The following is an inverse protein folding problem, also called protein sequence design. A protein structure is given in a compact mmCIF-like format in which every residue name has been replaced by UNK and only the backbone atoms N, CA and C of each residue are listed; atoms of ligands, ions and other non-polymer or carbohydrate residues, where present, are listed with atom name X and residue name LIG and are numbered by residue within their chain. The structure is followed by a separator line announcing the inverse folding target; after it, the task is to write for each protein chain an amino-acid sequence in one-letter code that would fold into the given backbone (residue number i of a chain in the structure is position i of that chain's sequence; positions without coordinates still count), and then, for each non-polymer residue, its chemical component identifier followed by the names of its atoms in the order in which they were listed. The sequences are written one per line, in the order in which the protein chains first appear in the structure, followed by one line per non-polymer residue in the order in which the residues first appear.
data_IF_997117514690
#
_entry.id   IF_997117514690
#
_cell.length_a   1.000
_cell.length_b   1.000
_cell.length_c   1.000
_cell.angle_alpha   90.00
_cell.angle_beta   90.00
_cell.angle_gamma   90.00
#
_symmetry.space_group_name_H-M   'P 1'
#
loop_
_entity.id
_entity.type
_entity.pdbx_description
1 polymer ?
#
# COMPACT_ATOMS: atom_id res chain seq x y z
N UNK A 1 40.64 5.04 -6.48
CA UNK A 1 38.48 4.52 -6.52
C UNK A 1 37.96 4.87 -5.13
N UNK A 2 37.51 6.40 -5.14
CA UNK A 2 36.69 6.90 -4.63
C UNK A 2 35.47 7.77 -4.95
N UNK A 3 34.54 6.37 -4.90
CA UNK A 3 33.04 7.37 -5.40
C UNK A 3 31.78 6.46 -5.46
N UNK A 4 31.44 6.04 -4.64
CA UNK A 4 30.21 5.13 -4.67
C UNK A 4 29.49 5.17 -3.19
N UNK A 5 29.56 6.12 -2.08
CA UNK A 5 29.37 6.05 -0.95
C UNK A 5 27.87 7.09 -0.58
N UNK A 6 26.95 7.55 -1.42
CA UNK A 6 25.95 8.46 -1.28
C UNK A 6 24.86 8.23 -1.90
N UNK A 7 24.84 7.46 -3.21
CA UNK A 7 23.94 6.93 -4.50
C UNK A 7 22.77 6.35 -3.68
N UNK A 8 21.74 7.35 -3.17
CA UNK A 8 20.23 6.83 -2.76
C UNK A 8 19.51 6.00 -3.89
N UNK A 9 18.90 4.58 -2.81
CA UNK A 9 18.07 4.17 -3.32
C UNK A 9 17.06 4.60 -3.92
N UNK A 10 16.09 4.71 -4.88
CA UNK A 10 15.46 5.49 -5.63
C UNK A 10 14.12 4.52 -5.32
N UNK A 11 12.72 5.11 -4.96
CA UNK A 11 11.41 4.70 -4.79
C UNK A 11 10.55 5.01 -5.38
N UNK A 12 9.85 4.99 -6.51
CA UNK A 12 8.44 5.47 -6.76
C UNK A 12 7.36 4.56 -6.32
N UNK A 13 6.48 5.04 -5.24
CA UNK A 13 5.66 4.88 -4.78
C UNK A 13 4.22 5.39 -4.99
N UNK A 14 3.45 4.48 -5.68
CA UNK A 14 2.13 4.55 -6.54
C UNK A 14 1.04 4.13 -5.51
N UNK A 15 -0.27 5.16 -5.72
CA UNK A 15 -1.43 5.01 -4.77
C UNK A 15 -2.59 5.23 -5.92
N UNK A 16 -3.98 4.93 -5.08
CA UNK A 16 -4.94 5.61 -5.93
C UNK A 16 -4.90 6.97 -4.97
N UNK A 17 -4.68 6.73 -3.32
CA UNK A 17 -4.60 7.46 -2.24
C UNK A 17 -3.66 7.06 -1.59
N UNK A 18 -2.83 7.83 -0.94
CA UNK A 18 -2.13 7.64 0.46
C UNK A 18 -2.79 7.50 1.60
N UNK A 19 -2.95 5.92 2.40
CA UNK A 19 -4.03 5.66 3.24
C UNK A 19 -2.49 6.34 4.51
N UNK A 20 -3.01 6.24 5.48
CA UNK A 20 -1.92 6.42 6.69
C UNK A 20 -1.01 5.31 6.99
N UNK A 21 -1.20 4.24 6.33
CA UNK A 21 0.27 3.26 6.54
C UNK A 21 1.13 3.58 5.40
N UNK A 22 0.86 4.05 4.12
CA UNK A 22 2.13 4.32 3.33
C UNK A 22 2.70 5.39 3.99
N UNK A 23 1.94 6.73 4.50
CA UNK A 23 2.76 7.45 5.18
C UNK A 23 3.59 7.67 6.36
N UNK A 24 3.75 6.72 6.83
CA UNK A 24 4.00 5.52 7.97
C UNK A 24 5.11 5.24 7.23
N UNK A 25 4.89 4.37 6.89
CA UNK A 25 6.37 3.72 5.63
C UNK A 25 6.90 4.50 5.03
N UNK A 26 6.95 5.69 4.29
CA UNK A 26 7.70 6.65 3.90
C UNK A 26 8.02 7.71 4.74
N UNK A 27 7.58 7.99 5.58
CA UNK A 27 8.39 8.60 6.84
C UNK A 27 9.22 7.86 7.54
N UNK A 28 9.11 6.19 7.74
CA UNK A 28 10.35 5.72 8.15
C UNK A 28 11.72 5.33 7.45
N UNK A 29 10.97 5.53 5.51
CA UNK A 29 12.28 5.28 5.20
C UNK A 29 12.84 6.38 5.10
N UNK A 30 12.34 7.72 5.06
CA UNK A 30 13.06 9.30 4.84
C UNK A 30 14.17 9.00 5.87
N UNK A 31 13.57 8.46 7.19
CA UNK A 31 14.36 8.99 8.01
C UNK A 31 15.32 8.07 8.38
N UNK A 32 15.70 7.35 7.51
CA UNK A 32 16.85 6.68 7.60
C UNK A 32 18.10 6.84 6.81
N UNK A 33 17.74 8.43 5.97
CA UNK A 33 18.77 8.94 4.94
C UNK A 33 18.97 8.14 3.73
N UNK A 34 18.86 7.00 3.57
CA UNK A 34 19.18 6.25 2.43
C UNK A 34 18.25 5.88 0.89
N UNK A 35 17.04 6.50 1.31
CA UNK A 35 16.15 5.85 0.38
C UNK A 35 15.91 7.62 -0.35
N UNK A 36 15.50 8.09 -1.51
CA UNK A 36 14.67 9.07 -2.39
C UNK A 36 13.54 8.44 -3.26
N UNK A 37 12.45 8.92 -2.38
CA UNK A 37 10.95 8.40 -2.47
C UNK A 37 10.16 9.60 -3.17
N UNK A 38 9.64 8.81 -4.58
CA UNK A 38 8.84 9.67 -5.09
C UNK A 38 7.25 9.33 -5.09
N UNK A 39 6.60 10.18 -4.35
CA UNK A 39 5.07 9.63 -4.40
C UNK A 39 4.30 10.08 -6.01
N UNK A 40 3.38 8.72 -5.79
CA UNK A 40 2.74 9.62 -7.09
C UNK A 40 1.06 8.51 -7.19
N UNK A 41 0.09 10.00 -6.91
CA UNK A 41 -1.04 9.52 -6.69
C UNK A 41 -2.06 9.92 -7.33
N UNK A 42 -3.87 9.30 -7.82
CA UNK A 42 -4.29 10.04 -8.24
C UNK A 42 -4.88 11.10 -7.46
N UNK A 43 -5.29 10.84 -6.33
CA UNK A 43 -5.48 11.99 -4.88
C UNK A 43 -5.04 12.58 -4.48
N UNK A 44 -4.76 14.11 -3.53
CA UNK A 44 -4.14 14.60 -2.51
C UNK A 44 -4.69 14.28 -1.52
N UNK A 45 -3.68 13.51 -0.39
CA UNK A 45 -4.40 13.16 0.71
C UNK A 45 -2.72 13.29 1.85
N UNK A 46 -3.73 13.33 3.05
CA UNK A 46 -2.53 13.42 4.04
C UNK A 46 -1.08 13.01 3.81
N UNK A 47 0.05 13.89 4.65
CA UNK A 47 1.19 12.98 4.56
C UNK A 47 1.70 13.12 3.27
N UNK A 48 1.80 14.11 1.84
CA UNK A 48 2.08 14.09 0.68
C UNK A 48 3.52 14.67 1.00
N UNK A 49 3.49 15.87 1.67
CA UNK A 49 4.51 16.10 1.76
C UNK A 49 6.22 15.41 2.98
N UNK A 50 5.68 14.44 2.91
CA UNK A 50 6.51 13.50 3.81
C UNK A 50 7.42 12.82 2.25
N UNK A 51 7.10 12.80 1.56
CA UNK A 51 7.83 12.45 0.14
C UNK A 51 9.39 13.43 -0.38
N UNK A 52 10.06 12.81 -0.92
CA UNK A 52 10.78 13.38 -1.12
C UNK A 52 10.99 14.12 -2.99
N UNK A 53 9.67 13.90 -3.69
CA UNK A 53 8.66 14.30 -4.14
C UNK A 53 7.15 13.84 -4.38
N UNK A 54 6.53 14.71 -5.18
CA UNK A 54 5.15 13.90 -5.21
C UNK A 54 4.34 14.23 -6.69
N UNK A 55 4.12 13.56 -7.11
CA UNK A 55 3.20 13.52 -8.44
C UNK A 55 1.97 13.40 -8.29
N UNK A 56 0.82 14.05 -9.33
CA UNK A 56 -0.53 13.79 -9.25
C UNK A 56 -0.72 12.94 -10.91
N UNK A 57 -1.63 12.46 -10.88
CA UNK A 57 -1.89 11.49 -12.25
C UNK A 57 -3.37 12.02 -12.08
N UNK A 58 -4.34 11.96 -13.16
CA UNK A 58 -5.74 12.01 -13.28
C UNK A 58 -6.00 10.76 -14.43
N UNK A 59 -5.25 10.48 -14.96
CA UNK A 59 -5.78 9.19 -15.69
C UNK A 59 -4.57 8.35 -16.44
N UNK A 60 -4.97 7.29 -17.01
CA UNK A 60 -3.69 6.38 -17.34
C UNK A 60 -2.49 6.53 -18.22
N UNK A 61 -3.05 7.71 -19.21
CA UNK A 61 -1.93 8.45 -20.14
C UNK A 61 -0.94 9.32 -19.24
N UNK A 62 -1.57 10.10 -17.96
CA UNK A 62 -0.84 11.04 -17.70
C UNK A 62 0.18 9.80 -16.57
N UNK A 63 -0.61 9.04 -16.00
CA UNK A 63 0.54 8.31 -15.11
C UNK A 63 1.28 7.39 -15.93
N UNK A 64 0.89 6.72 -17.00
CA UNK A 64 1.90 5.95 -17.71
C UNK A 64 3.53 6.87 -18.35
N UNK A 65 3.21 7.90 -18.60
CA UNK A 65 4.34 8.90 -18.99
C UNK A 65 5.12 9.16 -18.05
N UNK A 66 4.19 9.71 -16.60
CA UNK A 66 5.23 10.11 -15.41
C UNK A 66 6.00 8.66 -14.82
N UNK A 67 5.54 7.26 -15.06
CA UNK A 67 6.26 5.91 -15.13
C UNK A 67 7.56 6.30 -15.98
N UNK A 68 6.92 6.43 -17.17
CA UNK A 68 8.44 6.16 -18.02
C UNK A 68 9.68 7.51 -17.68
N UNK A 69 9.25 8.76 -17.07
CA UNK A 69 10.04 9.99 -16.90
C UNK A 69 11.09 9.92 -15.46
N UNK A 70 10.04 9.18 -14.69
CA UNK A 70 10.54 8.54 -13.25
C UNK A 70 11.49 7.50 -13.79
N UNK A 71 12.82 7.77 -13.54
CA UNK A 71 14.06 6.72 -13.08
C UNK A 71 13.40 6.08 -12.02
N UNK A 72 13.71 4.48 -11.48
CA UNK A 72 13.66 4.24 -10.18
C UNK A 72 13.94 2.32 -10.00
N UNK A 73 14.76 2.55 -8.67
CA UNK A 73 15.25 1.12 -8.44
C UNK A 73 14.33 0.23 -8.22
N UNK A 74 13.30 0.33 -7.64
CA UNK A 74 12.21 0.07 -6.71
C UNK A 74 11.03 0.93 -7.30
N UNK A 75 10.08 -0.09 -7.62
CA UNK A 75 8.44 0.28 -7.79
C UNK A 75 7.79 -0.18 -6.52
N UNK A 76 7.10 0.82 -5.41
CA UNK A 76 6.09 0.34 -4.69
C UNK A 76 4.74 0.66 -4.96
N UNK A 77 3.48 -0.37 -4.87
CA UNK A 77 2.09 0.07 -5.34
C UNK A 77 1.30 -0.38 -3.74
N UNK A 78 0.51 0.81 -3.64
CA UNK A 78 -0.14 0.28 -2.28
C UNK A 78 -1.57 0.90 -2.52
N UNK A 79 -2.29 -0.13 -2.45
CA UNK A 79 -4.12 0.44 -2.03
C UNK A 79 -4.79 0.25 -3.45
N UNK A 80 -6.28 -0.01 -3.74
CA UNK A 80 -6.93 0.22 -4.80
C UNK A 80 -7.50 0.67 -5.55
N UNK A 81 -7.15 1.00 -7.00
CA UNK A 81 -7.42 -0.64 -7.92
C UNK A 81 -5.75 -0.88 -7.93
N UNK A 82 -5.60 -2.16 -7.96
CA UNK A 82 -4.17 -2.40 -8.25
C UNK A 82 -3.76 -2.48 -9.91
N UNK A 83 -4.75 -1.96 -10.43
CA UNK A 83 -4.51 -1.66 -12.42
C UNK A 83 -3.10 -1.26 -12.54
N UNK A 84 -2.67 -0.15 -11.76
CA UNK A 84 -1.61 0.49 -11.96
C UNK A 84 -0.75 -0.45 -12.09
N UNK A 85 -0.07 -1.50 -11.04
CA UNK A 85 0.75 -2.39 -11.52
C UNK A 85 0.99 -2.41 -12.89
N UNK A 86 -0.36 -3.33 -13.02
CA UNK A 86 -0.14 -3.43 -14.82
C UNK A 86 0.40 -2.64 -15.73
N UNK A 87 -0.09 -1.21 -15.50
CA UNK A 87 0.90 0.03 -16.46
C UNK A 87 1.68 0.21 -16.00
N UNK A 88 2.91 0.11 -14.85
CA UNK A 88 4.13 0.22 -14.91
C UNK A 88 4.94 -1.46 -15.65
N UNK A 89 4.57 -2.39 -15.01
CA UNK A 89 4.85 -3.79 -15.86
C UNK A 89 4.54 -3.50 -17.55
N UNK A 90 3.58 -2.87 -17.87
CA UNK A 90 3.67 -2.47 -19.44
C UNK A 90 4.73 -1.24 -19.73
N UNK A 91 5.01 -0.48 -19.02
CA UNK A 91 5.80 0.49 -19.40
C UNK A 91 7.18 0.63 -18.94
N UNK A 92 7.22 -0.22 -18.34
CA UNK A 92 8.81 -0.95 -17.49
C UNK A 92 8.92 -2.45 -17.07
N UNK A 93 9.46 -3.20 -18.71
CA UNK A 93 8.80 -4.45 -18.59
C UNK A 93 9.81 -5.63 -17.21
N UNK A 94 11.14 -4.37 -17.16
CA UNK A 94 12.13 -4.89 -16.42
C UNK A 94 12.12 -4.41 -14.95
N UNK A 95 11.13 -3.14 -14.77
CA UNK A 95 11.23 -2.74 -13.59
C UNK A 95 11.15 -4.29 -12.15
N UNK A 96 11.38 -3.99 -11.21
CA UNK A 96 11.55 -4.23 -9.57
C UNK A 96 9.68 -4.02 -8.97
N UNK A 97 8.79 -4.67 -8.93
CA UNK A 97 7.85 -3.71 -8.50
C UNK A 97 7.19 -4.69 -6.99
N UNK A 98 7.07 -4.10 -5.89
CA UNK A 98 6.66 -4.91 -4.55
C UNK A 98 4.95 -4.02 -4.99
N UNK A 99 4.30 -5.17 -3.92
CA UNK A 99 2.69 -5.02 -4.08
C UNK A 99 2.58 -4.69 -2.41
N UNK A 100 2.30 -3.66 -1.74
CA UNK A 100 1.93 -3.61 -0.61
C UNK A 100 0.11 -3.72 -0.31
N UNK A 101 0.05 -5.11 0.17
CA UNK A 101 -1.57 -5.94 0.02
C UNK A 101 -1.83 -5.66 1.32
N UNK A 102 -2.51 -4.21 1.57
CA UNK A 102 -3.37 -3.78 2.91
C UNK A 102 -4.91 -3.37 2.18
N UNK A 103 -5.10 -3.38 1.30
CA UNK A 103 -6.28 -3.14 0.90
C UNK A 103 -6.74 -4.00 -0.29
N UNK A 104 -6.96 -5.01 -0.47
CA UNK A 104 -7.16 -6.43 -1.40
C UNK A 104 -8.84 -6.55 -2.15
N UNK A 105 -9.14 -6.42 -3.10
CA UNK A 105 -10.50 -6.58 -3.66
C UNK A 105 -10.94 -8.36 -3.04
N UNK A 106 -10.15 -9.24 -3.14
CA UNK A 106 -10.38 -10.56 -2.74
C UNK A 106 -10.86 -10.67 -0.96
N UNK A 107 -10.27 -10.22 -0.36
CA UNK A 107 -10.29 -9.73 1.19
C UNK A 107 -11.82 -8.75 1.31
N UNK A 108 -11.46 -7.48 0.78
CA UNK A 108 -12.74 -6.29 0.72
C UNK A 108 -13.67 -7.16 0.46
N UNK A 109 -14.12 -8.05 -0.41
CA UNK A 109 -15.55 -8.00 -1.74
C UNK A 109 -15.28 -9.60 -1.87
N UNK A 110 -14.32 -10.43 -1.67
CA UNK A 110 -14.87 -12.04 -1.53
C UNK A 110 -14.73 -12.10 -3.28
N UNK A 111 -14.64 -11.57 -3.84
CA UNK A 111 -14.28 -12.08 -4.99
C UNK A 111 -13.27 -11.71 -5.83
N UNK A 112 -12.48 -12.10 -6.78
CA UNK A 112 -10.86 -12.35 -7.20
C UNK A 112 -11.60 -11.31 -8.65
N UNK A 113 -11.40 -9.99 -8.81
CA UNK A 113 -10.69 -9.36 -10.02
C UNK A 113 -9.50 -9.74 -10.37
N UNK A 114 -9.78 -9.52 -11.75
CA UNK A 114 -9.18 -10.08 -13.18
C UNK A 114 -7.78 -8.87 -12.62
N UNK A 115 -8.22 -7.65 -12.31
CA UNK A 115 -6.97 -6.47 -12.21
C UNK A 115 -6.07 -7.24 -10.83
N UNK A 116 -6.81 -7.71 -9.88
CA UNK A 116 -5.85 -7.70 -8.97
C UNK A 116 -4.78 -9.20 -9.07
N UNK A 117 -5.68 -10.05 -9.79
CA UNK A 117 -5.06 -11.11 -10.17
C UNK A 117 -3.76 -10.70 -11.43
N UNK A 118 -3.92 -9.91 -11.91
CA UNK A 118 -2.79 -9.67 -12.68
C UNK A 118 -1.82 -8.70 -12.10
N UNK A 119 -2.28 -8.04 -11.18
CA UNK A 119 -1.55 -7.29 -10.03
C UNK A 119 -0.28 -8.38 -9.86
N UNK A 120 -0.93 -9.31 -8.96
CA UNK A 120 -0.07 -10.36 -8.34
C UNK A 120 1.15 -11.13 -9.53
N UNK A 121 0.29 -11.44 -10.52
CA UNK A 121 1.19 -12.03 -11.52
C UNK A 121 2.57 -10.66 -11.69
N UNK A 122 1.92 -9.73 -12.14
CA UNK A 122 3.05 -8.98 -12.34
C UNK A 122 3.87 -7.86 -11.16
N UNK A 123 4.00 -8.41 -10.07
CA UNK A 123 4.87 -8.21 -9.15
C UNK A 123 5.89 -9.23 -8.98
N UNK A 124 6.89 -8.15 -8.29
CA UNK A 124 8.49 -9.31 -7.97
C UNK A 124 8.47 -9.53 -6.19
N UNK A 125 7.35 -8.98 -5.94
CA UNK A 125 7.34 -9.33 -4.57
C UNK A 125 6.12 -8.81 -3.95
N UNK A 126 5.69 -9.05 -2.37
CA UNK A 126 4.47 -8.78 -1.61
C UNK A 126 4.54 -8.58 -0.40
N UNK A 127 4.05 -7.45 0.43
CA UNK A 127 4.21 -7.01 1.25
C UNK A 127 2.83 -6.97 2.42
N UNK A 128 2.72 -8.07 3.40
CA UNK A 128 0.70 -7.89 3.93
C UNK A 128 0.85 -7.21 5.15
N UNK A 129 0.22 -7.16 5.68
CA UNK A 129 0.09 -6.91 6.87
C UNK A 129 -0.70 -7.82 7.92
N UNK A 130 -0.83 -9.08 7.69
CA UNK A 130 -0.65 -9.95 8.56
C UNK A 130 -0.79 -11.13 8.12
N UNK A 131 -0.09 -11.93 9.08
CA UNK A 131 -0.15 -13.65 8.43
C UNK A 131 -0.97 -14.30 8.03
N UNK A 132 -1.92 -13.97 8.63
CA UNK A 132 -3.48 -14.77 7.79
C UNK A 132 -3.87 -14.05 7.05
N UNK A 133 -3.84 -12.90 6.57
CA UNK A 133 -4.22 -11.80 5.17
C UNK A 133 -2.80 -12.62 3.81
N UNK A 134 -1.58 -13.28 4.09
CA UNK A 134 -0.41 -13.98 3.81
C UNK A 134 -0.74 -14.91 3.23
N UNK A 135 -1.44 -15.96 4.23
CA UNK A 135 -1.91 -17.16 4.26
C UNK A 135 -3.07 -17.43 3.13
N UNK A 136 -4.35 -16.40 3.15
CA UNK A 136 -5.33 -16.62 2.72
C UNK A 136 -5.00 -16.08 1.10
N UNK A 137 -3.91 -14.75 0.63
CA UNK A 137 -3.47 -14.64 -0.41
C UNK A 137 -2.95 -16.05 -1.28
N UNK A 138 -1.81 -16.50 0.02
CA UNK A 138 -0.73 -17.45 -0.69
C UNK A 138 -1.78 -18.63 -1.06
N UNK A 139 -3.24 -18.82 -0.35
CA UNK A 139 -3.56 -20.13 -1.05
C UNK A 139 -4.27 -19.63 -2.20
N UNK A 140 -5.04 -18.57 -2.21
CA UNK A 140 -5.89 -18.15 -3.42
C UNK A 140 -5.00 -17.94 -5.22
N UNK A 141 -3.91 -17.63 -4.67
CA UNK A 141 -2.65 -17.73 -5.92
C UNK A 141 -1.69 -18.06 -5.78
N UNK A 142 -1.86 -19.60 -5.16
CA UNK A 142 -0.69 -20.40 -5.30
C UNK A 142 -0.22 -20.90 -6.68
N UNK A 143 -0.45 -20.67 -7.79
CA UNK A 143 -0.25 -20.74 -8.76
C UNK A 143 0.81 -19.76 -9.42
N UNK A 144 0.74 -18.45 -9.11
CA UNK A 144 1.40 -17.35 -9.02
C UNK A 144 2.50 -16.77 -7.94
N UNK A 145 2.38 -17.42 -6.93
CA UNK A 145 2.87 -16.90 -5.53
C UNK A 145 4.06 -17.67 -5.21
N UNK A 146 4.43 -18.98 -5.92
CA UNK A 146 5.50 -20.14 -5.40
C UNK A 146 6.64 -19.86 -4.69
N UNK A 147 7.37 -18.59 -6.18
CA UNK A 147 8.65 -18.31 -5.50
C UNK A 147 8.45 -16.86 -5.40
N UNK A 148 7.49 -16.04 -5.37
CA UNK A 148 7.75 -14.78 -4.97
C UNK A 148 8.42 -14.46 -4.05
N UNK A 149 9.25 -13.70 -3.64
CA UNK A 149 9.30 -12.98 -2.13
C UNK A 149 8.12 -12.23 -1.67
N UNK A 150 7.75 -12.70 0.01
CA UNK A 150 7.34 -12.09 0.52
C UNK A 150 7.17 -11.88 1.93
N UNK A 151 7.11 -10.65 2.98
CA UNK A 151 7.14 -10.36 3.83
C UNK A 151 5.70 -9.49 4.67
N UNK A 152 5.81 -9.66 6.18
CA UNK A 152 4.20 -9.78 6.76
C UNK A 152 5.13 -8.23 7.54
N UNK A 153 4.34 -6.88 7.29
CA UNK A 153 4.53 -5.65 7.76
C UNK A 153 3.27 -5.20 8.82
N UNK A 154 3.28 -5.81 9.77
CA UNK A 154 1.96 -5.25 10.54
C UNK A 154 2.07 -4.15 10.83
N UNK A 155 0.92 -3.81 11.19
CA UNK A 155 0.50 -2.00 11.80
C UNK A 155 0.77 -1.96 13.00
N UNK A 156 1.32 -0.62 13.56
CA UNK A 156 2.25 -0.46 14.23
C UNK A 156 1.32 0.91 14.78
N UNK A 157 0.77 1.53 15.81
CA UNK A 157 0.65 2.87 16.66
C UNK A 157 1.65 3.92 16.85
N UNK A 158 1.76 5.01 16.06
CA UNK A 158 3.20 5.75 16.45
C UNK A 158 3.11 5.81 17.85
N UNK A 159 4.46 5.62 18.51
CA UNK A 159 4.63 5.87 19.66
C UNK A 159 4.54 6.76 20.77
N UNK A 160 4.22 7.92 20.24
CA UNK A 160 3.12 9.22 20.91
C UNK A 160 2.10 8.77 21.14
N UNK A 161 1.22 7.86 20.35
CA UNK A 161 -0.03 7.53 21.06
C UNK A 161 -0.25 6.60 22.03
N UNK A 162 1.13 5.65 22.11
CA UNK A 162 1.43 4.88 23.39
C UNK A 162 2.19 5.47 24.57
N UNK A 163 3.08 6.67 24.58
CA UNK A 163 3.31 7.22 25.58
C UNK A 163 2.42 8.17 26.15
N UNK A 164 1.39 8.89 25.75
CA UNK A 164 0.39 9.65 25.86
C UNK A 164 -0.75 8.67 26.88
N UNK A 165 -0.09 8.15 28.17
CA UNK A 165 -0.79 7.69 28.97
C UNK A 165 -1.40 9.12 30.35
N UNK A 166 -2.50 9.64 29.95
CA UNK A 166 -3.02 10.21 31.24
C UNK A 166 -2.90 11.80 31.36
N UNK A 167 -4.07 12.44 30.67
CA UNK A 167 -4.60 13.16 31.63
C UNK A 167 -6.07 13.63 31.56
N UNK A 168 -7.32 13.44 31.29
CA UNK A 168 -8.03 13.50 32.70
C UNK A 168 -8.25 12.20 33.40
N UNK A 169 -8.83 12.30 34.03
CA UNK A 169 -9.17 10.95 35.14
C UNK A 169 -10.21 10.15 34.37
N UNK A 170 -10.00 9.23 33.65
CA UNK A 170 -10.88 7.87 33.13
C UNK A 170 -12.29 7.68 34.00
N UNK A 171 -12.22 7.66 35.34
CA UNK A 171 -13.02 7.19 36.14
C UNK A 171 -14.64 8.42 36.27
N UNK A 172 -14.78 9.11 35.39
CA UNK A 172 -15.70 9.90 35.03
C UNK A 172 -16.53 9.66 33.45
N UNK A 173 -15.54 9.13 33.25
CA UNK A 173 -16.14 9.05 31.88
C UNK A 173 -16.78 7.32 31.39
N UNK A 174 -17.99 6.97 31.65
CA UNK A 174 -18.77 5.80 31.21
C UNK A 174 -18.98 6.14 29.81
N UNK A 175 -18.73 5.25 28.71
CA UNK A 175 -18.79 5.23 27.32
C UNK A 175 -17.90 3.80 26.70
N UNK A 176 -18.88 3.78 25.36
CA UNK A 176 -18.30 2.83 24.46
C UNK A 176 -17.64 3.88 23.18
N UNK A 177 -16.43 3.41 22.80
CA UNK A 177 -15.66 4.13 21.76
C UNK A 177 -15.55 3.18 20.49
N UNK A 178 -16.24 3.75 19.25
CA UNK A 178 -16.16 2.46 18.45
C UNK A 178 -15.54 3.75 17.20
N UNK A 179 -14.49 3.33 16.88
CA UNK A 179 -13.85 3.79 15.41
C UNK A 179 -13.72 2.84 14.36
N UNK A 180 -14.45 3.04 13.20
CA UNK A 180 -14.71 2.80 12.01
C UNK A 180 -15.19 3.49 11.07
N UNK A 181 -15.41 2.73 9.44
CA UNK A 181 -16.44 3.77 8.96
C UNK A 181 -17.34 2.98 9.20
N UNK A 182 -18.36 4.12 9.70
CA UNK A 182 -20.06 3.78 9.53
C UNK A 182 -20.60 3.74 8.38
N UNK A 183 -20.44 2.28 8.16
CA UNK A 183 -20.87 1.75 6.53
C UNK A 183 -22.28 1.31 7.05
N UNK A 184 -23.36 1.27 6.39
CA UNK A 184 -24.39 0.16 6.35
C UNK A 184 -24.07 -0.83 6.48
N UNK A 185 -24.63 -1.74 7.36
CA UNK A 185 -23.88 -3.03 6.96
C UNK A 185 -24.67 -3.75 5.34
N UNK A 186 -24.15 -4.25 5.02
CA UNK A 186 -24.45 -4.55 3.94
C UNK A 186 -25.19 -5.57 3.69
N UNK A 187 -25.65 -6.00 4.51
CA UNK A 187 -27.47 -6.88 4.38
C UNK A 187 -27.94 -6.57 2.85
N UNK A 188 -28.22 -5.72 2.35
CA UNK A 188 -28.51 -5.75 0.74
C UNK A 188 -27.62 -5.72 -0.51
N UNK A 189 -26.44 -5.60 0.01
CA UNK A 189 -25.61 -5.28 -1.18
C UNK A 189 -24.58 -6.68 -1.16
N UNK A 190 -25.38 -7.68 -2.67
CA UNK A 190 -24.74 -8.78 -3.06
C UNK A 190 -23.55 -9.13 -3.19
N UNK A 191 -22.33 -7.75 -3.31
CA UNK A 191 -20.74 -7.76 -3.10
C UNK A 191 -20.49 -8.25 -1.77
N UNK A 192 -20.83 -8.14 -0.87
CA UNK A 192 -20.53 -8.49 1.05
C UNK A 192 -21.30 -9.79 1.54
N UNK A 193 -21.96 -10.83 0.65
CA UNK A 193 -23.18 -11.28 1.17
C UNK A 193 -22.09 -12.72 2.06
N UNK A 194 -21.07 -13.06 1.37
CA UNK A 194 -19.85 -13.15 2.41
C UNK A 194 -19.45 -13.83 3.40
N UNK A 195 -19.80 -12.19 3.70
CA UNK A 195 -19.76 -11.72 5.40
C UNK A 195 -20.19 -12.37 6.51
N UNK A 196 -21.38 -13.20 6.08
CA UNK A 196 -22.60 -13.31 6.58
C UNK A 196 -22.89 -14.59 7.16
N UNK A 197 -21.98 -15.42 6.61
CA UNK A 197 -21.51 -16.88 7.10
C UNK A 197 -20.50 -16.94 8.36
#
# INVERSE_FOLDING_TARGET
MTENQDKKIRIVWTSEHNCIRVVKQVRALVKTGKYDIHGLAKQVSYGTQDFDKFSFYHNQKQFKNLIRDLDADLYVHSNEPNIQLNWIREVQPDAKIILDAHDLDSVRLGILPIEEHQAITNCDGILFVSKEVQAFILDLHRDQMRDKPTAVLEHYCNEEFLTDSCNPSPEKRKGIVYQGGAQSPPYKNSQYKYRQL
#
